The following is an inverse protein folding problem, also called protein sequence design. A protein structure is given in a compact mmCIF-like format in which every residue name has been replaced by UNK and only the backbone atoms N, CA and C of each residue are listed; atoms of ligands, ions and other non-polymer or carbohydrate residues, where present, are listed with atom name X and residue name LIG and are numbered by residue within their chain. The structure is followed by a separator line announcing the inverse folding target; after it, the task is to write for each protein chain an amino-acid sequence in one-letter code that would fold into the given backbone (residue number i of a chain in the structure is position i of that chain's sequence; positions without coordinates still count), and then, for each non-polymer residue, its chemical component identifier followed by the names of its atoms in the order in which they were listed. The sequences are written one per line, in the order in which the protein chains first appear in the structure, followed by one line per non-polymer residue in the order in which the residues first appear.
data_IF_572186855005
#
_entry.id   IF_572186855005
#
_cell.length_a   1.000
_cell.length_b   1.000
_cell.length_c   1.000
_cell.angle_alpha   90.00
_cell.angle_beta   90.00
_cell.angle_gamma   90.00
#
_symmetry.space_group_name_H-M   'P 1'
#
loop_
_entity.id
_entity.type
_entity.pdbx_description
1 polymer ?
#
# COMPACT_ATOMS: atom_id res chain seq x y z
N UNK A 1 -29.34 60.59 -9.28
CA UNK A 1 -29.62 59.39 -8.82
C UNK A 1 -28.88 59.26 -6.82
N UNK A 2 -29.68 59.09 -6.20
CA UNK A 2 -29.53 58.40 -4.40
C UNK A 2 -28.93 57.89 -4.43
N UNK A 3 -28.02 58.21 -3.00
CA UNK A 3 -26.85 57.58 -2.28
C UNK A 3 -27.66 56.02 -2.11
N UNK A 4 -28.62 56.04 -1.52
CA UNK A 4 -29.40 54.60 -0.95
C UNK A 4 -29.56 53.93 -2.15
N UNK A 5 -29.75 54.07 -3.44
CA UNK A 5 -30.16 53.00 -4.67
C UNK A 5 -29.10 52.52 -5.00
N UNK A 6 -27.45 53.07 -5.07
CA UNK A 6 -26.04 53.07 -5.19
C UNK A 6 -25.89 51.71 -4.28
N UNK A 7 -25.87 51.60 -2.68
CA UNK A 7 -26.30 51.10 -2.02
C UNK A 7 -26.71 50.17 -2.17
N UNK A 8 -28.39 49.82 -2.36
CA UNK A 8 -29.21 48.57 -3.04
C UNK A 8 -28.21 47.61 -3.33
N UNK A 9 -28.11 48.50 -4.92
CA UNK A 9 -27.57 47.59 -5.96
C UNK A 9 -26.29 47.25 -5.75
N UNK A 10 -24.95 47.51 -5.26
CA UNK A 10 -24.18 47.10 -4.29
C UNK A 10 -24.13 45.91 -3.61
N UNK A 11 -25.42 46.30 -2.94
CA UNK A 11 -25.78 45.03 -2.23
C UNK A 11 -26.36 43.89 -2.97
N UNK A 12 -26.87 43.83 -3.19
CA UNK A 12 -27.38 42.88 -4.16
C UNK A 12 -26.39 42.31 -5.38
N UNK A 13 -25.61 43.21 -5.86
CA UNK A 13 -24.27 42.43 -6.72
C UNK A 13 -23.53 41.82 -5.74
N UNK A 14 -23.33 42.51 -4.52
CA UNK A 14 -22.39 41.40 -3.90
C UNK A 14 -22.91 40.55 -3.23
N UNK A 15 -24.17 40.22 -2.69
CA UNK A 15 -25.08 38.66 -2.72
C UNK A 15 -25.10 37.59 -3.96
N UNK A 16 -24.95 38.35 -5.02
CA UNK A 16 -24.83 37.14 -6.51
C UNK A 16 -23.64 37.11 -6.38
N UNK A 17 -22.46 37.89 -6.43
CA UNK A 17 -20.80 37.50 -6.17
C UNK A 17 -20.68 35.97 -5.38
N UNK A 18 -21.28 36.56 -4.08
CA UNK A 18 -21.32 35.42 -2.83
C UNK A 18 -21.36 34.19 -3.48
N UNK A 19 -23.25 34.23 -3.72
CA UNK A 19 -23.94 33.18 -4.12
C UNK A 19 -23.41 32.25 -5.11
N UNK A 20 -22.40 32.64 -6.40
CA UNK A 20 -21.76 32.36 -7.47
C UNK A 20 -20.38 31.86 -6.62
N UNK A 21 -19.96 32.37 -5.60
CA UNK A 21 -18.64 31.70 -5.08
C UNK A 21 -18.39 30.73 -4.09
N UNK A 22 -19.86 30.68 -3.19
CA UNK A 22 -20.61 29.67 -2.42
C UNK A 22 -21.23 28.45 -3.28
N UNK A 23 -21.49 28.86 -4.46
CA UNK A 23 -21.64 27.69 -5.76
C UNK A 23 -20.37 26.73 -5.78
N UNK A 24 -19.73 27.63 -6.63
CA UNK A 24 -18.80 27.34 -7.10
C UNK A 24 -17.62 26.45 -5.86
N UNK A 25 -17.31 27.07 -4.83
CA UNK A 25 -16.77 26.14 -3.58
C UNK A 25 -18.01 24.98 -3.55
N UNK A 26 -18.70 25.11 -3.57
CA UNK A 26 -19.66 24.32 -3.23
C UNK A 26 -19.68 22.78 -4.37
N UNK A 27 -19.32 22.81 -5.36
CA UNK A 27 -19.40 21.90 -6.39
C UNK A 27 -18.07 21.84 -6.50
N UNK A 28 -16.87 22.74 -5.99
CA UNK A 28 -15.18 22.30 -5.80
C UNK A 28 -15.42 21.06 -4.63
N UNK A 29 -16.07 20.95 -3.93
CA UNK A 29 -15.96 20.00 -2.64
C UNK A 29 -16.48 19.02 -3.17
N UNK A 30 -17.54 19.16 -3.85
CA UNK A 30 -18.66 17.82 -4.05
C UNK A 30 -17.18 16.79 -5.31
N UNK A 31 -17.12 17.57 -6.01
CA UNK A 31 -15.87 17.07 -7.17
C UNK A 31 -14.84 16.19 -6.07
N UNK A 32 -14.04 16.72 -5.18
CA UNK A 32 -12.97 16.16 -4.47
C UNK A 32 -13.89 15.37 -3.46
N UNK A 33 -14.82 15.19 -2.93
CA UNK A 33 -15.58 14.54 -2.02
C UNK A 33 -15.74 12.76 -2.86
N UNK A 34 -16.34 13.09 -4.24
CA UNK A 34 -16.53 11.74 -5.52
C UNK A 34 -15.51 11.40 -5.62
N UNK A 35 -13.93 12.50 -5.82
CA UNK A 35 -13.03 11.89 -5.99
C UNK A 35 -12.44 11.09 -5.14
N UNK A 36 -12.40 11.14 -3.80
CA UNK A 36 -12.04 10.84 -3.11
C UNK A 36 -12.43 9.40 -2.72
N UNK A 37 -13.92 9.24 -2.45
CA UNK A 37 -14.32 8.26 -2.66
C UNK A 37 -14.52 7.23 -3.20
N UNK A 38 -14.04 7.75 -4.77
CA UNK A 38 -13.46 6.61 -5.90
C UNK A 38 -12.41 6.46 -5.25
N UNK A 39 -11.28 7.10 -5.24
CA UNK A 39 -9.90 6.48 -4.39
C UNK A 39 -9.60 5.26 -3.50
N UNK A 40 -11.13 5.66 -1.97
CA UNK A 40 -11.49 4.62 -1.15
C UNK A 40 -11.82 3.47 -1.87
N UNK A 41 -12.75 3.36 -2.97
CA UNK A 41 -13.16 2.59 -3.84
C UNK A 41 -11.87 1.26 -4.68
N UNK A 42 -10.95 2.47 -5.47
CA UNK A 42 -10.40 1.80 -6.11
C UNK A 42 -9.32 0.95 -5.04
N UNK A 43 -8.81 1.51 -4.13
CA UNK A 43 -7.55 0.88 -2.96
C UNK A 43 -8.38 -0.21 -2.01
N UNK A 44 -9.68 -0.34 -2.32
CA UNK A 44 -10.28 -1.46 -1.88
C UNK A 44 -10.68 -2.30 -2.68
N UNK A 45 -10.23 -2.19 -3.76
CA UNK A 45 -10.64 -3.28 -4.78
C UNK A 45 -10.49 -4.52 -4.96
N UNK A 46 -10.91 -6.11 -5.47
CA UNK A 46 -10.48 -6.74 -5.14
C UNK A 46 -9.57 -7.65 -5.90
N UNK A 47 -9.60 -6.50 -6.76
CA UNK A 47 -8.65 -6.89 -8.46
C UNK A 47 -7.21 -6.59 -7.45
N UNK A 48 -6.62 -6.05 -6.67
CA UNK A 48 -5.37 -5.81 -6.18
C UNK A 48 -4.85 -7.26 -5.06
N UNK A 49 -5.88 -8.26 -4.94
CA UNK A 49 -5.84 -9.21 -4.25
C UNK A 49 -5.66 -10.30 -5.13
N UNK A 50 -4.51 -11.48 -4.82
CA UNK A 50 -4.88 -12.74 -5.78
C UNK A 50 -5.01 -13.91 -4.71
N UNK A 51 -5.91 -14.95 -5.15
CA UNK A 51 -5.79 -16.36 -4.38
C UNK A 51 -3.81 -16.70 -3.86
N UNK A 52 -3.81 -16.71 -2.55
CA UNK A 52 -2.54 -17.45 -2.19
C UNK A 52 -2.22 -19.05 -3.29
N UNK A 53 -1.91 -18.83 -3.76
CA UNK A 53 -0.79 -20.22 -4.98
C UNK A 53 0.86 -20.62 -4.08
N UNK A 54 1.12 -21.79 -4.13
CA UNK A 54 2.48 -22.34 -3.77
C UNK A 54 3.47 -21.25 -4.53
N UNK A 55 4.42 -21.04 -3.45
CA UNK A 55 5.60 -19.78 -3.93
C UNK A 55 6.58 -20.60 -2.90
N UNK A 56 7.92 -19.50 -3.34
CA UNK A 56 9.15 -20.17 -2.97
C UNK A 56 9.60 -19.46 -1.25
N UNK A 57 8.84 -17.97 -1.52
CA UNK A 57 8.73 -17.58 -0.05
C UNK A 57 8.02 -16.57 0.32
N UNK A 58 6.76 -16.43 1.61
CA UNK A 58 6.42 -15.59 1.72
C UNK A 58 6.40 -14.55 1.92
N UNK A 59 6.21 -13.15 1.99
CA UNK A 59 6.63 -11.71 1.94
C UNK A 59 5.33 -11.00 2.63
N UNK A 60 5.95 -10.87 4.39
CA UNK A 60 4.73 -10.21 5.11
C UNK A 60 5.52 -8.64 5.30
N UNK A 61 4.64 -7.70 4.54
CA UNK A 61 4.89 -6.47 4.86
C UNK A 61 4.71 -5.51 6.10
N UNK A 62 5.38 -4.76 6.45
CA UNK A 62 5.37 -4.04 7.84
C UNK A 62 4.56 -3.05 7.68
N UNK A 63 3.69 -3.04 9.21
CA UNK A 63 1.94 -2.66 8.97
C UNK A 63 1.75 -2.86 10.85
N UNK A 64 0.86 -2.44 10.86
CA UNK A 64 0.01 -2.20 12.22
C UNK A 64 -0.58 -4.11 12.24
N UNK A 65 -0.72 -4.11 13.60
CA UNK A 65 -1.02 -4.88 14.05
C UNK A 65 -2.75 -5.54 13.77
N UNK A 66 -3.02 -5.24 12.17
CA UNK A 66 -4.05 -5.13 11.82
C UNK A 66 -4.95 -6.69 11.32
N UNK A 67 -4.15 -7.91 11.79
CA UNK A 67 -4.31 -9.07 11.30
C UNK A 67 -3.31 -9.63 10.15
N UNK A 68 -2.18 -9.19 9.82
CA UNK A 68 -1.53 -9.95 8.36
C UNK A 68 -0.91 -10.65 9.05
N UNK A 69 -0.34 -10.55 10.02
CA UNK A 69 0.72 -11.42 11.00
C UNK A 69 -0.47 -12.85 11.56
N UNK A 70 -1.43 -13.05 11.06
CA UNK A 70 -2.15 -14.27 11.41
C UNK A 70 -1.98 -15.03 9.84
N UNK A 71 -2.57 -14.19 8.35
CA UNK A 71 -2.43 -14.73 7.18
C UNK A 71 -1.04 -15.41 6.74
N UNK A 72 -0.24 -14.15 7.67
CA UNK A 72 1.38 -14.78 6.75
C UNK A 72 1.71 -15.85 7.52
N UNK A 73 1.43 -16.31 9.04
CA UNK A 73 1.21 -17.62 9.48
C UNK A 73 0.94 -18.51 9.22
N UNK A 74 -0.45 -18.46 8.89
CA UNK A 74 -1.27 -19.80 8.25
C UNK A 74 -0.80 -20.58 6.91
N UNK A 75 -0.71 -19.08 6.34
CA UNK A 75 0.00 -19.15 4.45
C UNK A 75 1.35 -20.76 5.10
N UNK A 76 2.53 -20.01 5.93
CA UNK A 76 3.25 -20.62 5.86
C UNK A 76 2.98 -22.16 6.73
N UNK A 77 2.25 -22.27 7.90
CA UNK A 77 1.82 -23.46 8.46
C UNK A 77 0.99 -24.27 7.60
N UNK A 78 0.56 -24.22 6.50
CA UNK A 78 -0.23 -24.57 5.21
C UNK A 78 0.71 -25.48 4.63
N UNK A 79 2.21 -24.52 4.15
CA UNK A 79 2.53 -25.14 3.24
C UNK A 79 2.47 -24.66 1.87
N UNK A 80 2.14 -23.08 1.84
CA UNK A 80 2.17 -22.20 0.97
C UNK A 80 3.62 -21.67 0.45
N UNK A 81 4.63 -21.23 1.33
CA UNK A 81 6.18 -21.90 1.01
C UNK A 81 6.64 -22.27 2.05
N UNK A 82 8.12 -22.67 1.62
CA UNK A 82 9.19 -23.32 2.87
C UNK A 82 9.45 -22.36 3.86
N UNK A 83 9.48 -20.70 3.50
CA UNK A 83 9.82 -19.43 4.69
C UNK A 83 8.76 -18.56 4.44
N UNK A 84 9.12 -17.69 5.38
CA UNK A 84 8.68 -16.48 5.98
C UNK A 84 9.67 -15.20 6.35
N UNK A 85 9.44 -14.62 4.97
CA UNK A 85 10.25 -13.11 5.25
C UNK A 85 9.50 -12.34 5.84
N UNK A 86 9.80 -11.28 7.51
CA UNK A 86 8.75 -10.51 7.66
C UNK A 86 8.94 -9.26 7.75
N UNK A 87 9.05 -8.33 7.43
CA UNK A 87 9.73 -6.60 7.50
C UNK A 87 9.37 -5.86 9.04
N UNK A 88 10.61 -5.50 8.95
CA UNK A 88 10.19 -4.39 10.33
C UNK A 88 9.80 -4.77 11.32
N UNK A 89 10.25 -6.18 12.22
CA UNK A 89 9.27 -6.22 13.40
C UNK A 89 9.54 -5.80 14.36
N UNK A 90 10.49 -5.10 14.64
CA UNK A 90 11.06 -4.36 15.96
C UNK A 90 10.57 -3.31 15.88
N UNK A 91 9.82 -2.32 15.33
CA UNK A 91 9.20 -1.32 15.11
C UNK A 91 7.88 -1.07 16.41
N UNK A 92 8.40 0.46 17.10
CA UNK A 92 7.13 0.15 17.92
C UNK A 92 5.95 -0.04 18.11
N UNK A 93 4.99 -1.08 18.93
CA UNK A 93 4.17 -1.06 18.88
C UNK A 93 3.88 -2.34 17.75
N UNK A 94 4.60 -3.32 17.33
CA UNK A 94 4.05 -4.51 16.54
C UNK A 94 4.75 -5.68 17.12
N UNK A 95 4.52 -5.83 18.21
CA UNK A 95 4.58 -7.35 19.50
C UNK A 95 3.95 -8.44 18.34
N UNK A 96 3.26 -8.90 17.50
CA UNK A 96 3.30 -9.76 16.66
C UNK A 96 3.61 -9.92 15.77
N UNK A 97 4.41 -9.41 14.90
CA UNK A 97 5.52 -9.45 14.16
C UNK A 97 7.02 -9.28 14.75
N UNK A 98 6.94 -9.47 15.84
CA UNK A 98 8.21 -9.98 16.40
C UNK A 98 7.67 -11.34 16.60
N UNK A 99 6.32 -11.85 17.31
CA UNK A 99 6.57 -13.43 17.70
C UNK A 99 6.44 -14.07 16.29
N UNK A 100 6.04 -13.63 15.04
CA UNK A 100 6.44 -14.68 13.81
C UNK A 100 8.12 -15.14 13.69
N UNK A 101 8.87 -13.20 14.27
CA UNK A 101 10.27 -13.78 14.09
C UNK A 101 10.99 -14.81 15.24
N UNK A 102 9.71 -15.86 15.91
CA UNK A 102 10.32 -17.13 16.78
C UNK A 102 10.09 -18.11 16.34
N UNK A 103 9.24 -18.46 15.09
CA UNK A 103 8.88 -19.14 14.12
C UNK A 103 10.07 -19.74 13.64
N UNK A 104 9.90 -21.39 13.88
CA UNK A 104 11.05 -21.80 12.44
C UNK A 104 10.67 -21.36 10.93
N UNK A 105 11.40 -21.25 9.87
CA UNK A 105 11.68 -21.03 8.54
C UNK A 105 10.92 -19.47 8.94
N UNK A 106 11.24 -18.61 9.57
CA UNK A 106 11.05 -17.06 9.16
C UNK A 106 12.27 -16.38 9.67
N UNK A 107 12.53 -16.04 8.46
CA UNK A 107 13.78 -14.67 8.77
C UNK A 107 12.96 -13.04 8.77
N UNK A 108 13.61 -12.37 9.43
CA UNK A 108 13.40 -11.20 10.14
C UNK A 108 14.35 -9.88 9.50
N UNK A 109 13.73 -9.06 8.43
CA UNK A 109 14.29 -8.02 8.69
C UNK A 109 13.95 -6.81 8.87
N UNK A 110 15.33 -5.44 8.73
CA UNK A 110 14.59 -4.74 8.64
C UNK A 110 14.92 -3.27 7.54
N UNK A 111 14.15 -3.00 6.58
CA UNK A 111 14.44 -2.56 5.82
C UNK A 111 15.20 -0.98 5.82
N UNK A 112 15.91 -0.66 4.63
CA UNK A 112 16.87 0.57 4.36
C UNK A 112 16.55 0.60 3.00
N UNK A 113 15.74 2.19 2.60
CA UNK A 113 15.15 2.80 4.11
C UNK A 113 13.60 2.05 4.47
N UNK A 114 13.35 2.35 5.69
CA UNK A 114 12.02 2.34 6.12
C UNK A 114 10.50 2.78 5.42
N UNK A 115 10.85 2.08 3.71
CA UNK A 115 9.37 1.92 3.22
C UNK A 115 9.59 1.27 2.19
N UNK A 116 8.31 1.03 1.77
CA UNK A 116 8.21 0.00 0.57
C UNK A 116 9.38 -0.67 -0.62
N UNK A 117 9.93 0.59 -1.09
CA UNK A 117 11.33 0.52 -1.36
C UNK A 117 12.32 -0.15 -1.33
N UNK A 118 12.59 -0.03 0.10
CA UNK A 118 13.56 -0.22 1.30
C UNK A 118 13.38 -2.49 1.34
N UNK A 119 11.80 -2.55 1.69
CA UNK A 119 11.70 -3.50 1.51
C UNK A 119 11.46 -4.48 0.07
N UNK A 120 10.83 -4.00 -0.84
CA UNK A 120 11.42 -4.54 -2.00
C UNK A 120 12.93 -5.06 -2.29
N UNK A 121 13.99 -4.21 -2.14
CA UNK A 121 15.28 -3.94 -1.95
C UNK A 121 15.41 -5.39 -1.05
N UNK A 122 15.77 -5.41 0.01
CA UNK A 122 15.56 -7.02 1.21
C UNK A 122 15.37 -7.72 0.59
N UNK A 123 14.26 -7.99 -0.42
CA UNK A 123 13.23 -9.04 -0.78
C UNK A 123 14.06 -9.36 -1.52
N UNK A 124 14.49 -8.83 -2.81
CA UNK A 124 15.73 -8.88 -4.16
C UNK A 124 16.88 -9.44 -3.44
N UNK A 125 17.18 -9.29 -2.79
CA UNK A 125 18.82 -9.31 -1.86
C UNK A 125 18.55 -10.73 -1.22
N UNK A 126 17.14 -11.45 -1.04
CA UNK A 126 17.50 -12.36 -0.66
C UNK A 126 16.96 -13.56 -1.24
N UNK A 127 15.75 -13.00 -2.39
CA UNK A 127 15.97 -13.81 -3.43
C UNK A 127 17.34 -14.33 -4.87
N UNK A 128 18.00 -13.31 -4.89
CA UNK A 128 19.69 -13.02 -5.05
C UNK A 128 20.26 -14.36 -3.94
N UNK A 129 20.50 -14.46 -3.29
CA UNK A 129 20.88 -15.33 -2.33
C UNK A 129 20.18 -16.77 -2.01
N UNK A 130 19.39 -16.89 -2.39
CA UNK A 130 18.31 -18.08 -2.56
C UNK A 130 19.17 -18.77 -3.56
N UNK A 131 18.99 -18.21 -5.23
CA UNK A 131 19.67 -18.47 -6.37
C UNK A 131 21.04 -18.51 -6.26
N UNK A 132 22.38 -18.01 -6.18
CA UNK A 132 23.30 -18.11 -5.29
C UNK A 132 23.97 -19.57 -4.47
N UNK A 133 22.43 -20.08 -3.40
CA UNK A 133 22.41 -20.96 -3.14
C UNK A 133 21.66 -22.08 -3.47
N UNK A 134 21.80 -21.98 -5.01
CA UNK A 134 20.35 -22.97 -5.63
C UNK A 134 18.90 -23.38 -5.36
N UNK A 135 18.39 -22.54 -4.48
CA UNK A 135 16.86 -22.59 -4.26
C UNK A 135 16.38 -21.45 -4.90
N UNK A 136 16.74 -21.18 -6.35
CA UNK A 136 16.48 -19.92 -6.93
C UNK A 136 14.52 -19.47 -6.63
N UNK A 137 13.89 -18.49 -6.89
CA UNK A 137 12.72 -18.27 -6.53
C UNK A 137 11.93 -17.86 -7.36
N UNK A 138 10.60 -18.44 -8.06
CA UNK A 138 10.30 -17.93 -9.42
C UNK A 138 8.99 -17.41 -9.22
N UNK A 139 8.78 -17.23 -7.54
CA UNK A 139 7.47 -16.57 -7.35
C UNK A 139 7.37 -16.63 -5.35
N UNK A 140 6.75 -15.28 -5.37
CA UNK A 140 6.59 -15.16 -3.43
C UNK A 140 4.99 -14.41 -3.55
N UNK A 141 4.40 -14.38 -2.58
CA UNK A 141 3.81 -14.53 -1.90
C UNK A 141 3.89 -12.75 -0.91
N UNK A 142 2.86 -11.59 -1.32
CA UNK A 142 3.32 -10.79 -0.36
C UNK A 142 2.00 -10.20 0.23
N UNK A 143 2.04 -10.54 2.03
CA UNK A 143 1.04 -10.13 2.89
C UNK A 143 0.89 -8.59 3.12
N UNK A 144 0.04 -8.50 3.02
CA UNK A 144 -0.26 -6.96 3.27
C UNK A 144 -1.48 -6.46 3.89
N UNK A 145 -2.29 -5.59 3.95
CA UNK A 145 -3.86 -4.57 4.01
C UNK A 145 -4.23 -4.40 2.58
N UNK A 146 -5.92 -4.72 2.95
CA UNK A 146 -6.39 -4.01 1.58
C UNK A 146 -5.83 -2.69 0.70
N UNK A 147 -6.05 -1.84 1.77
CA UNK A 147 -5.69 -0.71 1.31
C UNK A 147 -4.45 -0.71 0.40
N UNK A 148 -3.58 -1.17 0.86
CA UNK A 148 -1.98 -0.72 0.60
C UNK A 148 -1.77 -1.98 -0.71
N UNK A 149 -2.62 -3.02 -0.83
CA UNK A 149 -2.26 -3.89 -1.49
C UNK A 149 -2.22 -3.28 -3.10
N UNK A 150 -2.63 -2.30 -3.64
CA UNK A 150 -2.57 -1.73 -4.27
C UNK A 150 -1.27 -1.01 -5.22
N UNK A 151 -0.58 -0.62 -4.07
CA UNK A 151 0.31 0.51 -4.00
C UNK A 151 1.80 -0.43 -4.00
N UNK A 152 1.44 -1.17 -2.74
CA UNK A 152 3.08 -2.35 -2.96
C UNK A 152 2.75 -3.38 -4.29
N UNK A 153 1.59 -4.29 -4.45
CA UNK A 153 1.76 -4.69 -5.54
C UNK A 153 2.23 -4.33 -6.49
N UNK A 154 2.09 -3.24 -7.53
CA UNK A 154 2.63 -2.44 -8.29
C UNK A 154 4.31 -2.35 -8.39
N UNK A 155 4.45 -1.64 -6.82
CA UNK A 155 5.91 -1.46 -6.68
C UNK A 155 6.27 -2.85 -7.02
N UNK A 156 5.94 -3.66 -6.01
CA UNK A 156 6.50 -5.29 -6.16
C UNK A 156 6.72 -5.69 -7.23
N UNK A 157 5.68 -5.62 -7.72
CA UNK A 157 5.53 -6.52 -9.54
C UNK A 157 6.47 -5.45 -10.65
N UNK A 158 6.88 -4.61 -10.47
CA UNK A 158 7.77 -3.37 -11.39
C UNK A 158 9.41 -4.10 -11.12
N UNK A 159 9.32 -4.05 -9.47
CA UNK A 159 11.11 -4.52 -9.36
C UNK A 159 11.33 -5.95 -9.35
N UNK A 160 10.63 -6.92 -9.13
CA UNK A 160 10.46 -8.14 -9.43
C UNK A 160 10.26 -8.98 -10.56
N UNK A 161 9.10 -8.66 -11.55
CA UNK A 161 8.45 -8.90 -12.78
C UNK A 161 9.74 -8.33 -13.77
N UNK A 162 9.46 -6.81 -13.65
CA UNK A 162 10.50 -6.70 -14.82
C UNK A 162 11.64 -6.24 -15.08
N UNK A 163 12.83 -6.56 -13.34
CA UNK A 163 13.63 -6.23 -13.80
C UNK A 163 14.60 -7.06 -14.33
N UNK A 164 15.10 -7.42 -15.49
CA UNK A 164 16.28 -7.81 -16.22
C UNK A 164 17.71 -7.99 -15.57
N UNK A 165 18.60 -8.20 -14.99
CA UNK A 165 19.72 -8.27 -15.17
C UNK A 165 20.56 -9.00 -14.55
N UNK A 166 20.02 -9.74 -13.46
CA UNK A 166 20.99 -10.53 -12.59
C UNK A 166 20.44 -11.75 -11.65
N UNK A 167 19.06 -11.73 -12.22
CA UNK A 167 17.70 -13.11 -11.74
C UNK A 167 16.44 -13.25 -12.37
N UNK A 168 16.64 -13.87 -13.20
CA UNK A 168 15.13 -13.71 -13.67
C UNK A 168 13.64 -13.10 -13.53
N UNK A 169 12.70 -13.20 -13.88
CA UNK A 169 11.37 -12.57 -12.83
C UNK A 169 10.90 -12.90 -12.12
N UNK A 170 10.56 -13.13 -11.06
CA UNK A 170 9.70 -13.36 -9.71
C UNK A 170 8.27 -13.22 -9.79
N UNK A 171 7.35 -13.85 -9.79
CA UNK A 171 6.15 -13.66 -9.78
C UNK A 171 5.30 -13.13 -8.65
N UNK A 172 4.97 -12.64 -8.75
CA UNK A 172 4.29 -11.68 -7.29
C UNK A 172 2.99 -11.62 -6.83
N UNK A 173 2.93 -12.44 -5.87
CA UNK A 173 1.11 -12.74 -6.00
C UNK A 173 0.57 -11.77 -4.23
N UNK A 174 -0.27 -10.83 -4.79
CA UNK A 174 -0.66 -10.00 -3.36
C UNK A 174 -1.65 -10.61 -2.59
N UNK A 175 -1.78 -11.36 -1.26
CA UNK A 175 -2.93 -12.02 -0.06
C UNK A 175 -2.90 -10.32 0.25
N UNK A 176 -4.14 -9.71 1.11
CA UNK A 176 -4.44 -9.00 1.76
C UNK A 176 -5.37 -9.71 2.80
N UNK A 177 -5.48 -9.24 3.77
CA UNK A 177 -6.36 -9.36 4.54
C UNK A 177 -7.99 -8.60 4.53
N UNK A 178 -8.92 -10.08 5.22
CA UNK A 178 -10.05 -9.12 4.53
C UNK A 178 -11.05 -7.97 5.34
N UNK A 179 -10.71 -7.93 6.53
CA UNK A 179 -11.05 -7.19 7.59
C UNK A 179 -10.43 -5.77 7.76
N UNK A 180 -11.00 -4.32 7.07
CA UNK A 180 -10.37 -3.34 7.97
C UNK A 180 -11.39 -2.52 8.97
N UNK A 181 -10.53 -1.66 9.61
CA UNK A 181 -11.28 -0.90 10.38
C UNK A 181 -11.86 0.44 9.32
N UNK A 182 -12.97 0.71 9.04
CA UNK A 182 -13.42 1.62 8.33
C UNK A 182 -13.41 3.22 8.84
N UNK A 183 -13.22 2.84 10.38
CA UNK A 183 -13.12 4.65 10.74
C UNK A 183 -11.86 4.76 10.31
N UNK A 184 -10.61 4.17 10.06
CA UNK A 184 -9.37 4.73 9.33
C UNK A 184 -9.12 4.83 8.04
N UNK A 185 -10.62 4.40 6.78
CA UNK A 185 -9.84 4.37 5.38
C UNK A 185 -9.99 5.90 5.44
N UNK A 186 -10.55 6.73 5.77
CA UNK A 186 -9.91 8.03 5.18
C UNK A 186 -7.66 8.28 5.55
N UNK A 187 -7.52 7.43 6.78
CA UNK A 187 -6.27 8.10 6.60
C UNK A 187 -5.51 7.11 5.85
N UNK A 188 -5.68 5.86 5.26
CA UNK A 188 -5.99 5.16 4.32
C UNK A 188 -5.69 5.55 3.00
N UNK A 189 -6.60 5.90 2.71
CA UNK A 189 -6.89 6.65 1.66
C UNK A 189 -5.64 8.13 1.41
N UNK A 190 -5.82 8.32 2.17
CA UNK A 190 -4.29 9.96 2.07
C UNK A 190 -3.39 9.33 1.94
N UNK A 191 -2.91 8.09 3.13
CA UNK A 191 -1.40 7.60 2.93
C UNK A 191 -1.04 6.98 1.56
N UNK A 192 -2.21 6.56 1.50
CA UNK A 192 -1.60 5.36 -0.05
C UNK A 192 -1.96 6.09 -1.20
N UNK A 193 -2.73 7.44 -0.99
CA UNK A 193 -2.32 8.77 -2.38
C UNK A 193 -1.54 9.03 -2.56
N UNK A 194 -0.52 9.71 -0.96
CA UNK A 194 0.68 10.29 -0.72
C UNK A 194 1.68 9.22 -1.15
N UNK A 195 1.53 8.04 -1.07
CA UNK A 195 2.84 7.16 -1.09
C UNK A 195 2.90 6.89 -2.76
N UNK A 196 1.88 6.79 -3.71
CA UNK A 196 2.15 6.53 -4.98
C UNK A 196 2.52 7.92 -5.50
N UNK A 197 2.01 9.32 -5.52
CA UNK A 197 2.77 10.20 -5.44
C UNK A 197 4.12 10.10 -5.39
N UNK A 198 4.69 9.64 -4.14
CA UNK A 198 5.65 9.50 -3.48
C UNK A 198 6.87 8.63 -4.46
N UNK A 199 6.07 7.23 -4.72
CA UNK A 199 7.10 6.04 -5.31
C UNK A 199 7.06 6.46 -6.96
N UNK A 200 6.18 7.44 -7.81
CA UNK A 200 6.12 7.86 -8.96
C UNK A 200 7.63 8.53 -9.22
N UNK A 201 7.86 9.33 -8.01
CA UNK A 201 8.89 10.34 -7.98
C UNK A 201 10.38 9.11 -7.54
N UNK A 202 10.67 8.21 -7.12
CA UNK A 202 11.34 7.16 -6.58
C UNK A 202 11.66 6.34 -7.33
N UNK A 203 10.94 6.12 -9.09
CA UNK A 203 10.52 4.95 -9.60
C UNK A 203 11.73 4.75 -10.38
N UNK A 204 13.24 5.11 -9.88
CA UNK A 204 14.71 4.65 -9.84
C UNK A 204 15.29 3.27 -9.37
N UNK A 205 14.59 3.40 -8.50
CA UNK A 205 14.99 2.38 -7.06
C UNK A 205 14.87 1.25 -6.90
N UNK A 206 14.42 0.18 -8.13
CA UNK A 206 15.16 -0.87 -8.33
C UNK A 206 16.40 -1.19 -8.50
#
# INVERSE_FOLDING_TARGET
MSAAARRVSARAQQSRRLRRFVRVLLVLVCIAVVVWVGLGAWFLSERHRSEPVRSDAIVMLAGADDGRHRVARNLLQDGYAPELLVSNPDSAGKKKAAELCRMKATDCFSPVPKTTAGEVRAVREAAEGAEDSGDGWDSIIVVTNKPHAARAGAFFRRCLEEAGEDGGPIAVRVVSIEGLDKSRLPIHVLRETAGFIKEATVAEAC
#
